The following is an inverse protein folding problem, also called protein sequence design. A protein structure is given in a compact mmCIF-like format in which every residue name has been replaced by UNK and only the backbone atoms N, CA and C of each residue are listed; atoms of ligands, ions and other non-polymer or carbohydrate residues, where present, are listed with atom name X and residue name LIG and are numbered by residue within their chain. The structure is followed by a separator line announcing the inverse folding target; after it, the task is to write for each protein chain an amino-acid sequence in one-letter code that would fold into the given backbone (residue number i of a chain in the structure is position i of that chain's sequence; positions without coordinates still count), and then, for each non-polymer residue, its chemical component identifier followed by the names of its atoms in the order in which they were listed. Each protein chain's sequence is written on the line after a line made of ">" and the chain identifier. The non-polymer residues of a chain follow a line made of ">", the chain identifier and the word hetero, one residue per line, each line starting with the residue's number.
data_IF_446649224110
#
_entry.id   IF_446649224110
#
_cell.length_a   1.000
_cell.length_b   1.000
_cell.length_c   1.000
_cell.angle_alpha   90.00
_cell.angle_beta   90.00
_cell.angle_gamma   90.00
#
_symmetry.space_group_name_H-M   'P 1'
#
loop_
_entity.id
_entity.type
_entity.pdbx_description
1 polymer ?
#
# COMPACT_ATOMS: atom_id res chain seq x y z
N UNK A 1 13.04 -9.05 -14.30
CA UNK A 1 12.43 -8.66 -12.54
C UNK A 1 12.83 -7.48 -12.42
N UNK A 2 13.92 -6.82 -12.23
CA UNK A 2 14.46 -5.67 -11.55
C UNK A 2 13.67 -4.37 -12.44
N UNK A 3 13.30 -4.44 -13.77
CA UNK A 3 12.49 -3.74 -14.81
C UNK A 3 11.10 -3.27 -14.61
N UNK A 4 10.33 -4.39 -14.09
CA UNK A 4 8.88 -4.65 -14.00
C UNK A 4 8.71 -4.06 -12.37
N UNK A 5 9.46 -4.24 -11.36
CA UNK A 5 9.56 -4.22 -10.01
C UNK A 5 9.88 -1.83 -10.52
N UNK A 6 10.69 -1.86 -10.40
CA UNK A 6 10.72 -0.15 -10.92
C UNK A 6 9.23 0.25 -11.72
N UNK A 7 9.26 -0.44 -12.71
CA UNK A 7 7.40 0.39 -13.62
C UNK A 7 7.16 0.15 -12.59
N UNK A 8 6.45 -0.92 -11.62
CA UNK A 8 5.54 -0.49 -10.51
C UNK A 8 5.78 0.35 -9.32
N UNK A 9 6.89 0.78 -9.17
CA UNK A 9 7.24 1.17 -7.80
C UNK A 9 7.21 3.20 -8.81
N UNK A 10 7.76 3.05 -10.26
CA UNK A 10 7.54 4.46 -10.43
C UNK A 10 6.50 5.20 -11.51
N UNK A 11 5.10 4.00 -11.09
CA UNK A 11 3.93 4.99 -11.24
C UNK A 11 3.14 4.59 -10.01
N UNK A 12 3.20 5.45 -9.12
CA UNK A 12 2.86 5.21 -7.89
C UNK A 12 1.39 5.86 -8.75
N UNK A 13 0.23 4.89 -8.43
CA UNK A 13 -0.76 5.28 -9.09
C UNK A 13 -1.60 6.52 -8.93
N UNK A 14 -1.22 7.59 -10.07
CA UNK A 14 -1.47 8.86 -10.23
C UNK A 14 -3.12 8.92 -10.49
N UNK A 15 -3.73 8.73 -9.12
CA UNK A 15 -5.18 8.65 -9.13
C UNK A 15 -5.86 9.29 -7.49
N UNK A 16 -6.40 10.43 -7.69
CA UNK A 16 -7.31 10.87 -7.04
C UNK A 16 -7.50 9.62 -5.62
N UNK A 17 -8.07 8.23 -5.88
CA UNK A 17 -8.02 7.50 -5.24
C UNK A 17 -6.67 7.40 -4.42
N UNK A 18 -5.70 7.20 -4.52
CA UNK A 18 -4.56 7.19 -3.75
C UNK A 18 -4.56 8.50 -2.40
N UNK A 19 -4.96 10.04 -2.79
CA UNK A 19 -5.58 10.54 -1.36
C UNK A 19 -6.72 10.25 -0.88
N UNK A 20 -7.73 9.77 -1.59
CA UNK A 20 -8.76 9.15 -0.71
C UNK A 20 -8.38 8.31 0.18
N UNK A 21 -7.79 7.31 -0.02
CA UNK A 21 -6.86 6.03 0.80
C UNK A 21 -6.03 6.93 1.41
N UNK A 22 -5.57 7.27 1.61
CA UNK A 22 -4.95 8.12 2.50
C UNK A 22 -5.37 9.44 3.25
N UNK A 23 -6.39 9.67 2.98
CA UNK A 23 -7.52 10.66 4.03
C UNK A 23 -8.38 9.49 4.87
N UNK A 24 -8.90 8.52 4.07
CA UNK A 24 -9.04 7.13 4.76
C UNK A 24 -8.33 6.49 6.38
N UNK A 25 -7.09 6.78 6.16
CA UNK A 25 -5.98 5.77 7.12
C UNK A 25 -5.89 6.76 8.15
N UNK A 26 -5.73 8.04 7.13
CA UNK A 26 -5.35 9.53 8.81
C UNK A 26 -6.39 9.27 9.59
N UNK A 27 -7.72 9.45 8.67
CA UNK A 27 -9.01 9.29 9.46
C UNK A 27 -9.05 8.19 10.57
N UNK A 28 -9.06 7.16 10.44
CA UNK A 28 -9.37 6.35 11.33
C UNK A 28 -8.12 6.17 12.41
N UNK A 29 -6.57 6.47 11.69
CA UNK A 29 -5.80 5.81 12.88
C UNK A 29 -6.00 7.31 13.59
N UNK A 30 -6.07 8.40 13.89
CA UNK A 30 -7.03 9.65 14.04
C UNK A 30 -7.63 9.16 14.94
N UNK A 31 -8.95 9.07 14.84
CA UNK A 31 -10.26 8.72 15.59
C UNK A 31 -9.86 7.53 16.33
N UNK A 32 -8.91 6.18 16.17
CA UNK A 32 -8.52 5.73 17.05
C UNK A 32 -7.57 6.27 17.84
N UNK A 33 -7.01 7.29 17.84
CA UNK A 33 -6.01 7.41 18.81
C UNK A 33 -6.76 8.79 19.96
N UNK A 34 -7.28 9.34 19.33
CA UNK A 34 -8.44 10.40 19.85
C UNK A 34 -9.84 9.39 20.56
N UNK A 35 -10.21 8.64 20.41
CA UNK A 35 -11.10 7.51 21.39
C UNK A 35 -10.51 6.75 22.03
N UNK A 36 -8.86 6.33 21.81
CA UNK A 36 -8.14 5.85 22.94
C UNK A 36 -8.03 6.82 24.05
N UNK A 37 -7.40 8.40 23.71
CA UNK A 37 -6.76 9.21 24.21
C UNK A 37 -8.30 9.63 25.34
N UNK A 38 -9.80 9.40 25.05
CA UNK A 38 -10.84 9.46 25.96
C UNK A 38 -11.27 8.52 26.70
N UNK A 39 -11.28 7.05 26.24
CA UNK A 39 -11.18 6.31 27.38
C UNK A 39 -10.00 6.44 28.77
N UNK A 40 -9.98 7.15 29.90
CA UNK A 40 -9.42 7.27 30.91
C UNK A 40 -8.86 6.16 31.28
N UNK A 41 -8.53 4.93 31.31
CA UNK A 41 -8.42 4.06 31.88
C UNK A 41 -7.16 3.45 31.96
N UNK A 42 -6.25 4.17 30.53
CA UNK A 42 -5.31 3.28 30.33
C UNK A 42 -3.59 4.35 30.44
N UNK A 43 -2.71 3.62 30.38
CA UNK A 43 -1.27 4.04 30.65
C UNK A 43 -0.87 5.29 29.41
N UNK A 44 -1.42 6.49 29.52
CA UNK A 44 -0.86 7.43 28.32
C UNK A 44 0.56 7.16 28.10
N UNK A 45 1.37 6.37 27.52
CA UNK A 45 2.92 5.96 27.17
C UNK A 45 2.75 5.60 25.59
N UNK A 46 3.74 6.49 25.39
CA UNK A 46 4.08 6.18 23.66
C UNK A 46 3.72 4.38 23.20
N UNK A 47 4.34 3.68 24.09
CA UNK A 47 4.11 2.25 23.41
C UNK A 47 2.78 1.57 23.26
N UNK A 48 1.95 2.43 24.01
CA UNK A 48 0.32 2.11 24.21
C UNK A 48 -0.62 2.81 22.90
N UNK A 49 -0.18 3.97 22.74
CA UNK A 49 -0.01 4.88 21.64
C UNK A 49 0.32 4.41 20.34
N UNK A 50 1.27 3.99 20.29
CA UNK A 50 1.38 3.29 18.91
C UNK A 50 1.10 1.85 18.78
N UNK A 51 0.43 0.82 19.76
CA UNK A 51 0.27 -0.36 20.27
C UNK A 51 -1.13 -0.20 19.09
N UNK A 52 -2.03 0.69 19.83
CA UNK A 52 -3.47 1.01 19.67
C UNK A 52 -3.41 1.60 18.28
N UNK A 53 -2.48 2.16 17.99
CA UNK A 53 -2.85 2.94 16.16
C UNK A 53 -2.60 2.19 15.41
N UNK A 54 -0.98 1.25 15.84
CA UNK A 54 -1.08 0.31 14.59
C UNK A 54 -1.97 -1.10 14.76
N UNK A 55 -2.57 -1.20 15.39
CA UNK A 55 -3.46 -2.28 15.28
C UNK A 55 -4.91 -1.49 14.29
N UNK A 56 -5.07 -0.12 14.75
CA UNK A 56 -6.62 0.37 13.72
C UNK A 56 -5.44 0.36 12.51
N UNK A 57 -4.58 0.80 11.92
CA UNK A 57 -3.75 0.89 10.75
C UNK A 57 -3.60 -0.90 10.39
N UNK A 58 -2.87 -1.87 10.81
CA UNK A 58 -3.48 -2.58 10.23
C UNK A 58 -4.61 -3.93 9.91
N UNK A 59 -5.82 -3.28 10.69
CA UNK A 59 -7.46 -3.63 10.64
C UNK A 59 -7.85 -2.82 9.00
N UNK A 60 -7.17 -1.55 9.30
CA UNK A 60 -7.90 -0.12 7.93
C UNK A 60 -7.29 -1.00 6.69
N UNK A 61 -5.93 -1.70 6.76
CA UNK A 61 -4.66 -2.20 6.06
C UNK A 61 -5.39 -3.29 5.31
N UNK A 62 -5.52 -4.26 5.75
CA UNK A 62 -6.27 -5.64 5.21
C UNK A 62 -7.92 -5.19 4.92
N UNK A 63 -8.52 -4.48 5.26
CA UNK A 63 -9.95 -4.14 4.60
C UNK A 63 -9.78 -3.16 3.22
N UNK A 64 -8.67 -2.32 3.13
CA UNK A 64 -8.05 -1.53 1.94
C UNK A 64 -7.61 -2.91 0.45
N UNK A 65 -6.54 -3.71 1.25
CA UNK A 65 -6.10 -5.03 0.77
C UNK A 65 -7.33 -5.86 -0.41
N UNK A 66 -8.03 -6.10 1.13
CA UNK A 66 -9.20 -6.49 0.22
C UNK A 66 -10.50 -6.11 -1.04
N UNK A 67 -10.31 -4.64 -0.74
CA UNK A 67 -11.03 -4.14 -1.88
C UNK A 67 -10.39 -3.81 -3.34
N UNK A 68 -8.89 -3.90 -2.94
CA UNK A 68 -7.47 -3.55 -3.99
C UNK A 68 -7.65 -4.84 -4.68
N UNK A 69 -7.48 -6.15 -4.04
CA UNK A 69 -8.03 -7.08 -4.49
C UNK A 69 -9.13 -7.18 -5.88
N UNK A 70 -10.35 -7.28 -4.95
CA UNK A 70 -11.98 -6.86 -6.17
C UNK A 70 -12.05 -5.97 -7.16
N UNK A 71 -11.22 -5.25 -7.17
CA UNK A 71 -10.67 -3.81 -7.92
C UNK A 71 -9.86 -4.52 -8.84
N UNK A 72 -9.34 -5.07 -8.62
CA UNK A 72 -7.94 -5.84 -9.78
C UNK A 72 -8.31 -6.92 -10.43
N UNK A 73 -8.75 -7.59 -9.52
CA UNK A 73 -9.55 -8.83 -10.18
C UNK A 73 -10.69 -8.26 -11.80
N UNK A 74 -11.40 -7.54 -10.82
CA UNK A 74 -12.25 -6.83 -12.09
C UNK A 74 -12.00 -6.11 -13.00
N UNK A 75 -11.34 -5.06 -12.83
CA UNK A 75 -10.62 -4.39 -14.11
C UNK A 75 -9.72 -4.95 -14.38
N UNK A 76 -9.71 -5.59 -15.24
CA UNK A 76 -7.81 -5.87 -15.65
C UNK A 76 -7.27 -4.91 -16.67
N UNK A 77 -7.62 -3.90 -17.30
CA UNK A 77 -7.14 -3.14 -18.09
C UNK A 77 -5.74 -2.72 -17.82
N UNK A 78 -5.69 -1.56 -16.81
CA UNK A 78 -4.51 -1.75 -15.70
C UNK A 78 -3.39 -2.87 -15.79
N UNK A 79 -3.35 -4.09 -15.77
CA UNK A 79 -2.61 -5.04 -15.64
C UNK A 79 -2.41 -5.39 -17.51
N UNK A 80 -3.28 -5.50 -18.28
CA UNK A 80 -3.46 -5.34 -19.13
C UNK A 80 -2.19 -4.73 -20.29
N UNK A 81 -2.63 -3.38 -19.75
CA UNK A 81 -1.58 -2.02 -20.50
C UNK A 81 -0.42 -2.31 -19.97
N UNK A 82 -0.20 -2.63 -18.78
CA UNK A 82 0.98 -2.32 -17.95
C UNK A 82 1.81 -3.68 -18.80
N UNK A 83 1.21 -4.53 -18.98
CA UNK A 83 1.67 -5.51 -19.64
C UNK A 83 2.35 -5.67 -21.44
N UNK A 84 1.05 -5.00 -21.69
CA UNK A 84 1.58 -4.58 -23.31
C UNK A 84 2.52 -3.82 -23.33
N UNK A 85 2.65 -2.40 -22.13
CA UNK A 85 4.07 -2.04 -22.66
C UNK A 85 5.39 -2.51 -22.03
N UNK A 86 5.31 -3.29 -21.00
CA UNK A 86 6.23 -3.67 -20.96
C UNK A 86 7.02 -4.48 -22.07
N UNK A 87 6.22 -5.60 -22.80
CA UNK A 87 6.05 -6.28 -24.17
C UNK A 87 6.92 -5.45 -25.25
N UNK A 88 6.15 -3.84 -25.32
CA UNK A 88 6.74 -2.88 -26.53
C UNK A 88 8.12 -2.36 -26.11
N UNK A 89 8.30 -2.73 -24.77
CA UNK A 89 9.72 -1.92 -24.12
C UNK A 89 10.95 -3.43 -24.65
N UNK A 90 10.18 -4.11 -24.14
CA UNK A 90 11.21 -5.52 -24.81
C UNK A 90 11.66 -5.63 -26.03
N UNK A 91 10.34 -5.19 -26.86
CA UNK A 91 10.82 -5.73 -28.68
C UNK A 91 11.35 -4.21 -28.70
N UNK A 92 11.64 -3.50 -28.56
CA UNK A 92 12.27 -1.94 -28.66
C UNK A 92 13.74 -2.29 -28.05
N UNK A 93 14.10 -3.22 -27.38
CA UNK A 93 15.50 -3.42 -27.03
C UNK A 93 15.96 -4.03 -27.86
N UNK A 94 15.46 -5.01 -28.60
CA UNK A 94 15.89 -5.77 -29.89
C UNK A 94 16.89 -6.99 -29.80
N UNK A 95 16.97 -7.44 -28.08
CA UNK A 95 17.48 -8.32 -27.59
C UNK A 95 16.69 -9.94 -27.27
N UNK A 96 15.78 -9.51 -27.34
CA UNK A 96 15.02 -10.95 -26.60
C UNK A 96 13.76 -11.23 -28.06
N UNK A 97 13.94 -12.52 -28.16
CA UNK A 97 12.66 -13.41 -29.28
C UNK A 97 11.26 -13.45 -28.89
N UNK A 98 10.98 -13.11 -30.08
CA UNK A 98 9.42 -13.01 -29.73
C UNK A 98 8.32 -13.95 -28.58
N UNK A 99 8.92 -15.55 -29.12
CA UNK A 99 8.94 -16.06 -28.29
C UNK A 99 8.74 -16.11 -26.55
N UNK A 100 10.20 -15.09 -26.01
CA UNK A 100 10.42 -14.86 -24.67
C UNK A 100 9.76 -13.72 -24.15
N UNK A 101 9.38 -12.56 -25.23
CA UNK A 101 8.72 -11.90 -24.75
C UNK A 101 6.90 -12.06 -24.08
N UNK A 102 5.95 -13.11 -25.04
CA UNK A 102 5.25 -13.67 -25.07
C UNK A 102 5.37 -14.97 -23.66
N UNK A 103 6.24 -15.42 -23.50
CA UNK A 103 6.58 -15.53 -22.14
C UNK A 103 6.65 -15.42 -20.99
N UNK A 104 7.31 -14.04 -20.86
CA UNK A 104 7.32 -13.31 -19.89
C UNK A 104 5.98 -12.30 -19.44
N UNK A 105 4.99 -11.83 -20.72
CA UNK A 105 4.09 -11.19 -20.68
C UNK A 105 3.09 -12.26 -19.64
N UNK A 106 2.98 -13.59 -20.06
CA UNK A 106 2.24 -14.69 -19.04
C UNK A 106 2.56 -15.15 -18.16
N UNK A 107 4.03 -14.94 -17.72
CA UNK A 107 4.44 -14.89 -16.16
C UNK A 107 3.81 -13.63 -15.50
N UNK A 108 4.36 -12.96 -16.56
CA UNK A 108 3.51 -11.37 -15.28
C UNK A 108 2.18 -11.52 -15.53
N UNK A 109 1.05 -12.05 -16.34
CA UNK A 109 -0.24 -11.85 -16.23
C UNK A 109 -0.75 -12.62 -14.88
N UNK A 110 -0.07 -14.06 -14.72
CA UNK A 110 -0.02 -14.46 -13.52
C UNK A 110 0.68 -14.33 -12.38
N UNK A 111 1.44 -13.55 -11.89
CA UNK A 111 2.04 -12.81 -10.95
C UNK A 111 1.40 -11.55 -10.63
N UNK A 112 1.00 -10.76 -11.49
CA UNK A 112 0.59 -9.10 -11.61
C UNK A 112 0.10 -8.76 -9.74
N UNK A 113 -1.89 -9.97 -9.80
CA UNK A 113 -2.40 -9.77 -9.04
C UNK A 113 -1.71 -9.81 -7.63
N UNK A 114 -1.16 -11.24 -7.09
CA UNK A 114 -0.07 -11.24 -6.14
C UNK A 114 0.83 -10.12 -5.87
N UNK A 115 1.48 -9.80 -6.58
CA UNK A 115 2.98 -9.11 -6.63
C UNK A 115 2.66 -7.32 -6.14
N UNK A 116 1.33 -7.09 -6.94
CA UNK A 116 0.84 -5.78 -6.56
C UNK A 116 0.20 -5.73 -5.07
N UNK A 117 -0.74 -6.70 -4.76
CA UNK A 117 -1.17 -6.61 -3.66
C UNK A 117 -0.37 -6.68 -2.31
N UNK A 118 0.96 -7.22 -2.44
CA UNK A 118 1.98 -7.47 -1.66
C UNK A 118 2.47 -6.16 -1.45
N UNK A 119 2.56 -5.91 -2.83
CA UNK A 119 3.71 -4.37 -2.78
C UNK A 119 2.42 -3.16 -1.87
N UNK A 120 1.49 -3.33 -2.47
CA UNK A 120 0.49 -2.40 -1.59
C UNK A 120 0.33 -2.76 -0.11
N UNK A 121 0.12 -3.89 0.39
CA UNK A 121 -0.14 -3.86 1.49
C UNK A 121 1.47 -3.73 2.72
N UNK A 122 2.66 -3.91 2.04
CA UNK A 122 3.96 -3.73 2.56
C UNK A 122 4.55 -2.21 2.33
N UNK A 123 3.88 -1.50 1.57
CA UNK A 123 4.03 -0.04 1.61
C UNK A 123 3.05 0.52 2.51
N UNK A 124 1.90 0.22 2.55
CA UNK A 124 1.03 0.96 3.71
C UNK A 124 0.89 0.39 4.97
N UNK A 125 1.85 -1.08 5.05
CA UNK A 125 2.89 -0.95 6.33
C UNK A 125 3.60 -0.57 6.98
N UNK A 126 4.65 -0.02 6.07
CA UNK A 126 5.71 0.95 6.77
C UNK A 126 5.30 2.19 6.77
N UNK A 127 4.62 2.82 5.42
CA UNK A 127 4.07 4.02 5.92
C UNK A 127 3.44 4.20 7.14
N UNK A 128 2.26 3.53 7.49
CA UNK A 128 1.16 3.13 8.71
C UNK A 128 2.03 3.59 10.02
N UNK A 129 3.11 2.72 10.00
CA UNK A 129 4.22 2.42 11.19
C UNK A 129 4.65 3.81 11.12
N UNK A 130 4.61 4.50 10.25
CA UNK A 130 5.50 6.10 10.23
C UNK A 130 4.94 6.70 11.19
N UNK A 131 3.70 7.12 10.67
CA UNK A 131 2.43 8.11 10.73
C UNK A 131 2.26 7.71 12.24
N UNK A 132 1.77 6.63 12.38
CA UNK A 132 1.56 5.68 14.12
C UNK A 132 2.96 6.09 15.06
N UNK A 133 4.14 6.00 14.75
CA UNK A 133 5.22 6.57 15.32
C UNK A 133 5.27 7.96 15.91
N UNK A 134 5.06 8.69 14.89
CA UNK A 134 5.02 10.41 14.81
C UNK A 134 4.14 10.91 15.62
N UNK A 135 2.98 10.37 15.31
CA UNK A 135 1.61 10.39 16.27
C UNK A 135 1.89 10.09 17.64
N UNK A 136 2.21 8.97 18.46
CA UNK A 136 2.15 8.58 19.19
C UNK A 136 3.73 9.11 20.33
N UNK A 137 4.33 9.34 19.69
CA UNK A 137 5.80 10.61 19.68
C UNK A 137 4.88 11.95 20.27
N UNK A 138 4.33 12.46 19.37
CA UNK A 138 3.60 14.23 20.02
C UNK A 138 2.67 13.79 20.67
N UNK A 139 1.56 12.72 20.49
CA UNK A 139 1.11 12.41 22.02
C UNK A 139 1.47 12.05 23.51
N UNK A 140 2.95 11.73 23.44
CA UNK A 140 3.25 11.13 24.40
C UNK A 140 4.01 12.41 25.08
N UNK A 141 4.45 13.09 24.17
CA UNK A 141 5.41 14.55 24.73
C UNK A 141 4.07 15.30 25.35
N UNK A 142 3.31 15.45 25.12
CA UNK A 142 1.96 16.49 25.57
C UNK A 142 1.17 15.85 27.27
N UNK A 143 2.30 15.20 28.03
CA UNK A 143 2.31 15.12 29.16
C UNK A 143 2.51 16.25 30.22
N UNK A 144 3.34 16.63 29.83
CA UNK A 144 4.72 17.86 30.82
C UNK A 144 3.70 19.10 30.63
N UNK A 145 2.87 19.39 30.29
CA UNK A 145 1.91 20.74 30.17
C UNK A 145 0.46 20.69 31.52
#
# INVERSE_FOLDING_TARGET
>A
ALSFSLFVLKNPFESKFQYIVYCLLCFGVVWSLVSYHRSGTDKKTFGNYFSTGFKTFVVVALLMAAFSFIYFTTHTEFRDNSIAENSKLLAAQGNHLPKEIEENAAQLRKMFIPMTISITIFSYLIMGALITAIAAAFLSKKKDG
#
